data_IF_111624708979
#
_entry.id   IF_111624708979
#
_cell.length_a   1.000
_cell.length_b   1.000
_cell.length_c   1.000
_cell.angle_alpha   90.00
_cell.angle_beta   90.00
_cell.angle_gamma   90.00
#
_symmetry.space_group_name_H-M   'P 1'
#
loop_
_entity.id
_entity.type
_entity.pdbx_description
1 polymer ?
#
# COMPACT_ATOMS: atom_id res chain seq x y z
N UNK A 1 -17.70 39.89 27.54
CA UNK A 1 -16.94 38.25 26.58
C UNK A 1 -15.58 38.55 26.16
N UNK A 2 -14.49 37.70 27.03
CA UNK A 2 -13.44 38.32 26.12
C UNK A 2 -12.91 38.18 24.49
N UNK A 3 -12.02 38.84 24.35
CA UNK A 3 -11.52 38.89 22.45
C UNK A 3 -10.66 37.70 22.38
N UNK A 4 -10.51 36.77 23.46
CA UNK A 4 -9.73 35.83 23.05
C UNK A 4 -10.86 34.21 22.83
N UNK A 5 -11.75 34.43 23.46
CA UNK A 5 -13.04 33.58 23.38
C UNK A 5 -13.88 34.43 21.68
N UNK A 6 -13.70 35.48 21.57
CA UNK A 6 -14.48 35.54 20.57
C UNK A 6 -13.55 35.10 19.12
N UNK A 7 -12.07 35.13 19.30
CA UNK A 7 -11.19 34.86 18.58
C UNK A 7 -11.27 32.61 17.94
N UNK A 8 -11.92 32.34 19.59
CA UNK A 8 -11.71 30.67 19.43
C UNK A 8 -13.21 30.47 18.77
N UNK A 9 -14.47 31.44 18.81
CA UNK A 9 -15.70 30.92 18.49
C UNK A 9 -15.31 31.08 16.50
N UNK A 10 -14.88 32.13 16.55
CA UNK A 10 -14.95 32.64 14.66
C UNK A 10 -13.75 31.45 14.52
N UNK A 11 -12.86 31.14 15.07
CA UNK A 11 -11.91 29.90 14.58
C UNK A 11 -12.36 29.11 14.37
N UNK A 12 -13.41 28.45 15.67
CA UNK A 12 -13.99 27.08 15.51
C UNK A 12 -14.89 26.87 14.39
N UNK A 13 -15.62 27.71 14.76
CA UNK A 13 -16.94 28.01 13.28
C UNK A 13 -16.18 28.30 11.60
N UNK A 14 -14.66 28.39 11.56
CA UNK A 14 -14.18 28.41 10.28
C UNK A 14 -13.91 26.69 9.82
N UNK A 15 -13.25 26.42 10.75
CA UNK A 15 -12.69 24.79 10.54
C UNK A 15 -13.91 23.92 11.12
N UNK A 16 -15.42 24.16 11.39
CA UNK A 16 -16.46 23.41 11.03
C UNK A 16 -16.75 23.39 9.68
N UNK A 17 -16.96 24.81 9.52
CA UNK A 17 -17.69 25.33 8.25
C UNK A 17 -17.03 24.48 6.85
N UNK A 18 -15.32 24.62 7.17
CA UNK A 18 -14.61 23.69 6.01
C UNK A 18 -14.60 22.58 6.08
N UNK A 19 -14.73 21.91 7.34
CA UNK A 19 -15.21 20.31 7.25
C UNK A 19 -17.02 20.29 6.86
N UNK A 20 -17.30 20.47 6.80
CA UNK A 20 -18.24 20.56 6.14
C UNK A 20 -18.89 20.61 4.79
N UNK A 21 -17.82 21.44 4.16
CA UNK A 21 -18.04 21.83 3.20
C UNK A 21 -17.44 20.54 2.44
N UNK A 22 -16.25 19.82 2.77
CA UNK A 22 -15.43 19.28 2.06
C UNK A 22 -15.80 18.13 2.46
N UNK A 23 -16.97 17.44 3.37
CA UNK A 23 -17.70 16.12 3.49
C UNK A 23 -19.09 16.57 2.46
N UNK A 24 -19.95 17.56 1.91
CA UNK A 24 -20.80 18.19 1.12
C UNK A 24 -20.13 17.79 -0.38
N UNK A 25 -18.81 18.33 -0.32
CA UNK A 25 -17.73 18.17 -2.28
C UNK A 25 -17.74 16.50 -2.37
N UNK A 26 -17.47 16.25 -1.39
CA UNK A 26 -17.46 14.24 -1.07
C UNK A 26 -18.93 13.63 -1.71
N UNK A 27 -19.66 13.83 -1.05
CA UNK A 27 -21.26 13.53 -1.46
C UNK A 27 -21.59 13.81 -2.90
N UNK A 28 -21.79 15.09 -3.31
CA UNK A 28 -22.12 15.59 -4.66
C UNK A 28 -21.20 14.65 -5.81
N UNK A 29 -19.89 14.79 -5.43
CA UNK A 29 -19.30 14.09 -6.10
C UNK A 29 -19.76 12.70 -6.65
N UNK A 30 -20.30 11.74 -5.37
CA UNK A 30 -20.77 10.61 -5.27
C UNK A 30 -21.96 10.16 -6.37
N UNK A 31 -22.82 11.38 -5.85
CA UNK A 31 -24.48 11.43 -6.82
C UNK A 31 -23.96 11.42 -7.83
N UNK A 32 -23.30 12.35 -8.73
CA UNK A 32 -23.07 12.33 -9.84
C UNK A 32 -23.05 11.00 -11.31
N UNK A 33 -22.24 9.89 -10.27
CA UNK A 33 -22.25 8.25 -10.69
C UNK A 33 -23.74 7.90 -11.40
N UNK A 34 -24.61 8.25 -11.72
CA UNK A 34 -25.78 7.71 -13.02
C UNK A 34 -24.59 6.54 -13.64
N UNK A 35 -25.02 5.29 -13.75
CA UNK A 35 -24.53 4.39 -14.65
C UNK A 35 -25.47 4.65 -15.99
N UNK A 36 -25.15 4.72 -16.80
CA UNK A 36 -25.47 4.40 -18.18
C UNK A 36 -26.12 3.25 -18.14
N UNK A 37 -27.42 2.76 -18.29
CA UNK A 37 -28.66 2.11 -18.48
C UNK A 37 -28.16 1.43 -19.45
N UNK A 38 -27.97 0.41 -20.02
CA UNK A 38 -27.78 -0.46 -21.21
C UNK A 38 -28.85 -0.08 -22.26
N UNK A 39 -28.64 0.35 -23.32
CA UNK A 39 -29.86 0.37 -24.56
C UNK A 39 -29.51 -0.78 -25.24
N UNK A 40 -30.11 -1.55 -25.75
CA UNK A 40 -29.93 -2.58 -26.30
C UNK A 40 -30.98 -2.20 -27.75
N UNK A 41 -30.09 -1.98 -28.44
CA UNK A 41 -30.46 -1.97 -30.20
C UNK A 41 -29.67 -2.91 -31.28
N UNK A 42 -30.24 -2.95 -32.38
CA UNK A 42 -29.75 -4.57 -32.37
C UNK A 42 -29.11 -4.86 -33.97
N UNK A 43 -28.63 -6.16 -34.37
CA UNK A 43 -27.79 -7.04 -35.33
C UNK A 43 -28.27 -5.65 -36.36
N UNK A 44 -27.26 -5.63 -37.44
CA UNK A 44 -26.94 -5.90 -39.06
C UNK A 44 -25.71 -5.34 -39.63
N UNK A 45 -24.64 -5.77 -39.73
CA UNK A 45 -23.79 -5.45 -40.82
C UNK A 45 -22.29 -6.28 -40.71
N UNK A 46 -22.86 -7.33 -41.19
CA UNK A 46 -21.40 -7.77 -42.30
C UNK A 46 -20.63 -6.89 -43.19
N UNK A 47 -19.65 -6.81 -43.65
CA UNK A 47 -18.27 -7.46 -43.37
C UNK A 47 -17.12 -7.60 -43.41
N UNK A 48 -16.07 -8.59 -43.75
CA UNK A 48 -14.79 -8.44 -44.40
C UNK A 48 -13.73 -8.55 -43.40
N UNK A 49 -13.27 -10.03 -43.90
CA UNK A 49 -11.84 -10.53 -42.97
C UNK A 49 -10.70 -9.75 -43.43
N UNK A 50 -10.01 -9.37 -42.33
CA UNK A 50 -8.50 -9.40 -42.02
C UNK A 50 -7.98 -9.90 -41.25
N UNK A 51 -7.58 -11.08 -41.36
CA UNK A 51 -6.60 -11.88 -40.28
C UNK A 51 -5.12 -10.82 -39.58
N UNK A 52 -4.89 -10.32 -38.11
CA UNK A 52 -3.47 -10.77 -37.68
C UNK A 52 -3.98 -10.21 -36.38
N UNK A 53 -3.64 -11.04 -35.65
CA UNK A 53 -3.16 -10.95 -34.06
C UNK A 53 -3.74 -11.13 -32.79
N UNK A 54 -4.65 -12.60 -32.76
CA UNK A 54 -5.22 -12.85 -31.81
C UNK A 54 -4.58 -12.62 -30.48
N UNK A 55 -5.01 -11.80 -29.29
CA UNK A 55 -4.41 -12.06 -27.68
C UNK A 55 -5.93 -11.55 -27.30
N UNK A 56 -6.70 -13.08 -27.19
CA UNK A 56 -7.80 -13.23 -26.48
C UNK A 56 -7.57 -13.94 -25.15
N UNK A 57 -7.22 -13.41 -24.41
CA UNK A 57 -6.72 -14.05 -22.90
C UNK A 57 -8.75 -14.03 -22.77
N UNK A 58 -9.76 -15.33 -23.18
CA UNK A 58 -10.74 -15.58 -22.10
C UNK A 58 -10.74 -15.62 -20.76
N UNK A 59 -11.20 -15.32 -19.75
CA UNK A 59 -11.00 -15.40 -18.15
C UNK A 59 -11.79 -16.91 -18.23
N UNK A 60 -10.39 -17.68 -18.16
CA UNK A 60 -10.65 -19.36 -18.26
C UNK A 60 -10.86 -18.58 -16.73
N UNK A 61 -12.11 -19.05 -15.64
CA UNK A 61 -12.36 -19.21 -14.30
C UNK A 61 -11.69 -20.88 -14.29
N UNK A 62 -10.11 -20.47 -14.08
CA UNK A 62 -9.43 -22.02 -13.83
C UNK A 62 -9.65 -22.22 -12.24
N UNK A 63 -10.57 -23.50 -12.10
CA UNK A 63 -10.44 -24.07 -11.13
C UNK A 63 -9.27 -23.71 -10.27
N UNK A 64 -9.38 -23.11 -8.85
CA UNK A 64 -8.33 -23.51 -8.04
C UNK A 64 -8.03 -24.29 -7.71
N UNK A 65 -7.11 -25.53 -8.85
CA UNK A 65 -6.50 -26.63 -8.06
C UNK A 65 -5.86 -26.38 -6.90
N UNK A 66 -5.80 -27.32 -5.81
CA UNK A 66 -5.67 -27.66 -4.53
C UNK A 66 -3.88 -27.58 -4.94
N UNK A 67 -3.54 -26.45 -5.12
CA UNK A 67 -1.62 -26.69 -4.72
C UNK A 67 -1.54 -27.44 -3.21
N UNK A 68 -1.35 -29.02 -3.36
CA UNK A 68 -0.90 -29.67 -2.30
C UNK A 68 0.09 -28.47 -1.27
N UNK A 69 -0.72 -28.14 -0.34
CA UNK A 69 0.17 -27.01 0.64
C UNK A 69 1.33 -27.28 0.82
N UNK A 70 2.50 -26.93 0.56
CA UNK A 70 3.65 -26.67 1.49
C UNK A 70 3.15 -26.41 2.88
N UNK A 71 3.04 -27.02 4.14
CA UNK A 71 3.06 -26.62 5.06
C UNK A 71 4.50 -25.76 5.42
N UNK A 72 4.23 -24.55 5.82
CA UNK A 72 5.16 -23.50 6.42
C UNK A 72 5.95 -23.69 5.21
N UNK A 73 6.67 -22.08 5.21
CA UNK A 73 7.83 -21.66 5.77
C UNK A 73 8.91 -20.68 5.42
N UNK A 74 8.16 -19.56 5.52
CA UNK A 74 9.28 -18.82 5.61
C UNK A 74 9.66 -19.73 6.91
N UNK A 75 11.01 -20.07 6.56
CA UNK A 75 11.91 -20.53 6.99
C UNK A 75 12.44 -19.52 8.36
N UNK A 76 11.96 -19.66 9.35
CA UNK A 76 12.66 -18.74 10.53
C UNK A 76 13.38 -18.13 10.08
N UNK A 77 13.77 -17.31 9.44
CA UNK A 77 14.78 -16.63 8.90
C UNK A 77 15.44 -16.18 10.16
N UNK A 78 16.58 -16.07 10.33
CA UNK A 78 17.76 -16.18 11.30
C UNK A 78 17.36 -14.58 11.67
N UNK A 79 16.46 -13.95 10.90
CA UNK A 79 16.69 -12.43 10.42
C UNK A 79 15.23 -11.78 10.06
N UNK A 80 14.20 -12.66 10.85
CA UNK A 80 12.77 -12.01 11.17
C UNK A 80 12.41 -12.17 12.40
N UNK A 81 11.75 -11.07 12.67
CA UNK A 81 11.46 -10.68 14.28
C UNK A 81 10.02 -10.46 14.62
N UNK A 82 9.40 -11.25 15.06
CA UNK A 82 8.02 -11.13 15.44
C UNK A 82 7.65 -10.04 16.13
N UNK A 83 6.51 -8.78 15.88
CA UNK A 83 6.36 -8.05 16.21
C UNK A 83 5.09 -7.82 17.63
N UNK A 84 6.26 -7.86 18.61
CA UNK A 84 5.37 -8.44 20.02
C UNK A 84 4.37 -7.00 20.68
N UNK A 85 3.13 -6.48 19.73
CA UNK A 85 2.46 -5.69 20.15
C UNK A 85 1.25 -6.00 19.83
N UNK A 86 0.38 -5.75 20.84
CA UNK A 86 -1.55 -5.92 20.46
C UNK A 86 -1.73 -5.58 18.65
N UNK A 87 -2.55 -6.53 18.90
CA UNK A 87 -2.92 -6.26 17.11
C UNK A 87 -1.85 -6.59 16.22
N UNK A 88 -0.98 -6.94 16.41
CA UNK A 88 -0.21 -7.22 14.85
C UNK A 88 0.37 -8.71 14.97
N UNK A 89 -0.72 -9.70 15.60
CA UNK A 89 -0.06 -11.04 15.53
C UNK A 89 -0.84 -11.66 13.98
N UNK A 90 0.45 -12.24 13.44
CA UNK A 90 1.05 -12.32 12.03
C UNK A 90 1.47 -11.35 11.10
N UNK A 91 1.84 -10.48 12.14
CA UNK A 91 3.30 -9.51 11.26
C UNK A 91 4.48 -9.37 11.64
N UNK A 92 5.70 -9.26 10.89
CA UNK A 92 6.96 -9.24 11.46
C UNK A 92 7.79 -8.56 10.68
N UNK A 93 8.54 -8.19 11.06
CA UNK A 93 10.25 -7.21 10.49
C UNK A 93 10.92 -8.06 10.31
N UNK A 94 11.33 -7.41 8.78
CA UNK A 94 12.32 -8.78 8.16
C UNK A 94 13.68 -7.76 8.17
N UNK A 95 14.94 -7.72 8.15
CA UNK A 95 15.93 -6.98 7.85
C UNK A 95 16.05 -7.23 6.63
N UNK A 96 15.65 -8.40 5.61
CA UNK A 96 15.71 -8.18 4.27
C UNK A 96 15.07 -6.86 3.51
N UNK A 97 14.82 -7.02 2.52
CA UNK A 97 14.21 -6.17 1.17
C UNK A 97 12.62 -6.99 0.87
N UNK A 98 12.36 -6.12 0.17
CA UNK A 98 11.77 -6.85 -0.90
C UNK A 98 12.88 -7.73 -1.97
N UNK A 99 12.39 -8.88 -2.55
CA UNK A 99 13.67 -9.80 -2.71
C UNK A 99 14.38 -10.33 -2.38
N UNK A 100 15.14 -9.93 -1.35
CA UNK A 100 15.83 -10.57 -0.06
C UNK A 100 16.64 -9.74 0.05
N UNK A 101 17.75 -10.32 0.67
CA UNK A 101 18.81 -9.32 1.60
C UNK A 101 19.56 -8.48 0.43
N UNK A 102 20.54 -7.08 1.26
CA UNK A 102 21.15 -6.68 0.14
C UNK A 102 22.55 -7.39 -0.35
N UNK A 103 22.62 -7.28 -2.15
CA UNK A 103 23.73 -8.07 -2.85
C UNK A 103 23.70 -9.00 -2.85
N UNK A 104 22.55 -9.98 -2.31
CA UNK A 104 22.38 -11.01 -3.04
C UNK A 104 21.89 -11.16 -4.36
N UNK A 105 22.10 -12.65 -4.90
CA UNK A 105 21.23 -12.62 -6.11
C UNK A 105 19.83 -11.92 -6.65
N UNK A 106 19.50 -11.02 -8.08
CA UNK A 106 18.13 -10.82 -8.06
C UNK A 106 17.55 -12.05 -8.11
N UNK A 107 17.39 -12.81 -7.42
CA UNK A 107 15.82 -13.68 -7.09
C UNK A 107 15.14 -13.19 -5.80
N UNK A 108 13.78 -12.79 -6.15
CA UNK A 108 13.15 -13.06 -5.30
C UNK A 108 13.13 -14.20 -4.12
N UNK A 109 13.49 -14.04 -2.67
CA UNK A 109 13.97 -14.93 -1.46
C UNK A 109 12.49 -15.70 -1.25
N UNK A 110 10.80 -15.14 -1.81
CA UNK A 110 9.99 -15.84 -1.42
C UNK A 110 9.54 -16.57 -1.80
N UNK A 111 8.21 -17.65 -1.14
CA UNK A 111 7.60 -18.94 -1.69
C UNK A 111 5.96 -18.45 -1.51
N UNK A 112 5.28 -18.73 -2.72
CA UNK A 112 3.84 -18.76 -2.56
C UNK A 112 3.35 -17.69 -2.90
N UNK A 113 1.98 -17.37 -2.93
CA UNK A 113 1.20 -16.01 -3.17
C UNK A 113 1.92 -14.76 -2.31
N UNK A 114 2.16 -13.92 -3.02
CA UNK A 114 2.56 -12.57 -2.38
C UNK A 114 2.18 -11.28 -3.11
N UNK A 115 1.47 -10.57 -2.10
CA UNK A 115 1.43 -8.89 -2.46
C UNK A 115 2.16 -8.08 -2.16
N UNK A 116 2.69 -7.53 -3.20
CA UNK A 116 4.28 -6.49 -3.12
C UNK A 116 3.47 -4.98 -3.03
N UNK A 117 3.53 -4.38 -1.98
CA UNK A 117 3.48 -2.96 -1.81
C UNK A 117 4.85 -2.07 -2.48
N UNK A 118 4.19 -1.64 -4.06
CA UNK A 118 5.35 -0.80 -4.44
C UNK A 118 5.04 0.50 -4.36
N UNK A 119 5.96 1.33 -3.09
CA UNK A 119 5.57 2.64 -3.01
C UNK A 119 6.40 3.44 -4.59
N UNK A 120 6.59 3.22 -5.81
CA UNK A 120 7.09 3.98 -6.91
C UNK A 120 6.56 4.70 -7.18
N UNK A 121 7.03 6.04 -6.84
CA UNK A 121 6.45 7.40 -7.62
C UNK A 121 6.30 7.20 -9.46
N UNK A 122 7.12 6.24 -10.16
CA UNK A 122 7.43 6.70 -11.75
C UNK A 122 5.91 6.00 -12.28
N UNK A 123 5.39 5.19 -11.28
CA UNK A 123 4.02 3.96 -12.08
C UNK A 123 3.12 5.01 -12.29
N UNK A 124 2.72 5.77 -11.37
CA UNK A 124 1.70 6.49 -10.90
C UNK A 124 2.18 8.14 -11.51
N UNK A 125 3.62 8.42 -11.63
CA UNK A 125 3.49 10.22 -12.25
C UNK A 125 4.03 9.94 -13.42
N UNK A 126 4.87 9.24 -13.55
CA UNK A 126 5.67 9.00 -15.13
C UNK A 126 4.65 8.08 -16.32
N UNK A 127 4.03 7.53 -15.82
CA UNK A 127 3.40 5.74 -16.16
C UNK A 127 4.26 5.30 -16.97
N UNK A 128 5.49 4.73 -16.25
CA UNK A 128 6.21 3.64 -16.40
C UNK A 128 7.01 3.29 -15.57
N UNK A 129 7.27 1.76 -15.92
CA UNK A 129 8.53 1.10 -14.51
C UNK A 129 9.66 1.23 -14.53
N UNK A 130 9.88 2.38 -13.80
CA UNK A 130 10.92 2.87 -13.82
C UNK A 130 12.67 1.91 -14.18
N UNK A 131 13.45 2.68 -14.79
CA UNK A 131 14.77 2.13 -14.87
C UNK A 131 15.89 2.42 -13.96
N UNK A 132 15.49 2.84 -12.90
CA UNK A 132 16.48 3.92 -11.47
C UNK A 132 15.60 3.31 -10.62
N UNK A 133 16.63 3.36 -9.44
CA UNK A 133 15.74 3.56 -7.70
C UNK A 133 15.86 1.70 -7.72
N UNK A 134 15.27 1.91 -6.36
CA UNK A 134 14.82 0.51 -5.40
C UNK A 134 13.93 -0.20 -6.01
N UNK A 135 12.82 0.29 -6.95
CA UNK A 135 11.61 -0.25 -7.59
C UNK A 135 12.15 -1.19 -8.98
N UNK A 136 13.35 -0.93 -9.61
CA UNK A 136 14.09 -1.11 -10.65
C UNK A 136 14.53 -2.88 -10.60
N UNK A 137 15.13 -3.48 -9.34
CA UNK A 137 15.25 -4.75 -9.52
C UNK A 137 14.30 -5.58 -9.38
N UNK A 138 12.92 -5.14 -8.60
CA UNK A 138 11.56 -5.49 -8.55
C UNK A 138 11.03 -5.46 -10.36
N UNK A 139 11.15 -4.77 -10.80
CA UNK A 139 10.26 -4.63 -12.14
C UNK A 139 11.33 -5.56 -13.17
N UNK A 140 12.74 -5.60 -12.75
CA UNK A 140 13.75 -6.77 -13.65
C UNK A 140 13.22 -8.23 -13.53
N UNK A 141 12.97 -8.80 -11.88
CA UNK A 141 12.69 -9.88 -11.68
C UNK A 141 11.07 -10.20 -11.97
N UNK A 142 10.00 -9.14 -12.19
CA UNK A 142 8.73 -9.54 -12.86
C UNK A 142 8.62 -9.44 -14.19
N UNK A 143 9.90 -8.99 -14.91
CA UNK A 143 9.72 -8.89 -16.25
C UNK A 143 9.13 -8.03 -16.97
N UNK A 144 8.93 -6.87 -16.23
CA UNK A 144 7.92 -6.02 -16.49
C UNK A 144 9.52 -4.31 -16.92
N UNK A 145 10.66 -4.60 -16.57
CA UNK A 145 11.10 -3.42 -16.72
C UNK A 145 11.66 -3.00 -17.83
N UNK A 146 11.64 -1.61 -17.68
CA UNK A 146 11.45 -0.61 -19.26
C UNK A 146 10.26 -0.47 -19.94
N UNK A 147 8.71 -1.39 -19.70
CA UNK A 147 7.68 -1.38 -20.56
C UNK A 147 6.97 -0.08 -20.40
N UNK A 148 6.38 0.31 -20.67
CA UNK A 148 5.30 1.41 -20.73
C UNK A 148 4.00 0.39 -19.99
N UNK A 149 3.20 1.68 -19.28
CA UNK A 149 2.55 0.61 -17.98
C UNK A 149 1.31 0.44 -19.54
N UNK A 150 0.27 -0.47 -19.50
CA UNK A 150 -0.28 -1.01 -20.22
C UNK A 150 -1.34 0.20 -20.42
N UNK A 151 -2.07 0.55 -21.54
CA UNK A 151 -3.08 1.83 -21.99
C UNK A 151 -4.17 1.94 -20.92
N UNK A 152 -4.48 0.58 -20.91
CA UNK A 152 -5.61 0.85 -19.99
C UNK A 152 -5.62 1.02 -18.62
N UNK A 153 -4.03 0.52 -18.52
CA UNK A 153 -4.05 1.32 -16.58
C UNK A 153 -3.61 3.04 -16.60
N UNK A 154 -3.31 3.08 -17.85
CA UNK A 154 -2.76 4.79 -17.86
C UNK A 154 -4.44 5.51 -17.37
N UNK A 155 -5.07 5.30 -18.59
CA UNK A 155 -6.37 5.48 -18.52
C UNK A 155 -7.12 6.03 -17.25
N UNK A 156 -6.84 4.25 -16.66
CA UNK A 156 -7.70 4.69 -15.16
C UNK A 156 -6.56 5.09 -14.29
N UNK A 157 -5.42 4.99 -14.24
CA UNK A 157 -4.37 6.75 -13.61
C UNK A 157 -4.80 7.78 -13.70
N UNK A 158 -5.04 8.15 -14.78
CA UNK A 158 -5.23 9.52 -15.34
C UNK A 158 -6.73 9.97 -15.06
N UNK A 159 -8.16 8.96 -15.66
CA UNK A 159 -9.26 9.21 -14.67
C UNK A 159 -9.35 9.33 -13.16
N UNK A 160 -8.44 8.88 -12.25
CA UNK A 160 -8.94 8.49 -10.61
C UNK A 160 -8.08 9.08 -10.10
N UNK A 161 -7.12 9.89 -10.75
CA UNK A 161 -6.23 11.14 -9.56
C UNK A 161 -6.02 10.04 -8.30
N UNK A 162 -5.70 8.97 -8.36
CA UNK A 162 -5.68 7.36 -7.21
C UNK A 162 -4.22 7.41 -7.38
N UNK A 163 -3.93 7.87 -4.92
CA UNK A 163 -2.72 7.22 -4.84
C UNK A 163 -2.54 6.07 -5.02
N UNK A 164 -3.22 4.85 -5.33
CA UNK A 164 -2.79 3.58 -5.09
C UNK A 164 -3.66 2.74 -6.53
N UNK A 165 -2.86 2.15 -7.09
CA UNK A 165 -3.49 1.63 -8.24
C UNK A 165 -2.99 -0.07 -8.16
N UNK A 166 -3.56 -1.38 -8.22
CA UNK A 166 -3.70 -2.89 -8.47
C UNK A 166 -3.31 -3.15 -9.82
N UNK A 167 -1.74 -3.82 -10.23
CA UNK A 167 -1.39 -4.51 -10.99
C UNK A 167 -2.21 -5.31 -11.65
N UNK A 168 -3.32 -5.45 -12.72
CA UNK A 168 -4.35 -6.21 -13.05
C UNK A 168 -3.47 -7.69 -13.39
N UNK A 169 -2.18 -7.90 -13.65
CA UNK A 169 -1.29 -9.05 -13.90
C UNK A 169 -0.78 -9.79 -12.73
N UNK A 170 -1.05 -11.47 -12.71
CA UNK A 170 -0.66 -12.19 -12.18
C UNK A 170 1.09 -12.50 -12.12
N UNK A 171 1.97 -12.01 -11.31
CA UNK A 171 3.13 -12.74 -11.90
C UNK A 171 3.75 -13.93 -11.49
N UNK A 172 4.31 -14.29 -12.01
CA UNK A 172 4.61 -15.84 -11.19
C UNK A 172 5.97 -16.08 -11.96
N UNK A 173 7.31 -17.39 -10.83
CA UNK A 173 8.18 -18.11 -11.29
C UNK A 173 7.55 -19.04 -10.86
N UNK A 174 9.09 -20.01 -10.43
CA UNK A 174 8.99 -21.73 -10.15
C UNK A 174 7.91 -22.11 -9.20
N UNK A 175 8.53 -21.28 -8.18
CA UNK A 175 7.29 -21.47 -6.70
C UNK A 175 7.02 -20.05 -5.69
N UNK A 176 6.60 -18.92 -6.78
CA UNK A 176 5.71 -18.25 -6.03
C UNK A 176 4.73 -17.65 -7.64
N UNK A 177 3.48 -17.08 -6.55
CA UNK A 177 2.86 -15.57 -7.12
C UNK A 177 2.98 -14.72 -6.82
N UNK A 178 2.88 -13.42 -7.79
CA UNK A 178 2.62 -11.97 -7.48
C UNK A 178 1.88 -10.91 -7.69
N UNK A 179 0.96 -10.33 -6.81
CA UNK A 179 0.37 -9.10 -7.50
C UNK A 179 1.21 -8.40 -7.03
N UNK A 180 1.03 -6.64 -7.58
CA UNK A 180 1.75 -5.55 -7.64
C UNK A 180 0.39 -4.85 -7.51
N UNK A 181 0.65 -4.50 -5.85
CA UNK A 181 -0.31 -3.00 -5.73
C UNK A 181 0.58 -1.23 -5.42
N UNK A 182 1.00 -0.90 -6.68
CA UNK A 182 1.86 0.35 -6.65
C UNK A 182 1.21 1.35 -5.86
N UNK A 183 1.38 2.02 -5.07
CA UNK A 183 0.79 3.03 -4.19
C UNK A 183 1.80 4.35 -4.36
N UNK A 184 1.16 5.50 -4.34
CA UNK A 184 2.08 6.88 -4.55
C UNK A 184 2.15 7.06 -3.05
N UNK A 185 3.58 7.78 -2.78
CA UNK A 185 4.60 7.92 -2.19
C UNK A 185 3.83 9.22 -1.29
N UNK A 186 3.55 9.08 -0.18
CA UNK A 186 2.72 10.13 0.08
C UNK A 186 3.45 11.50 0.35
N UNK A 187 2.42 12.41 -0.24
CA UNK A 187 3.07 13.98 -0.49
C UNK A 187 3.31 14.36 0.51
N UNK A 188 3.83 15.46 0.53
CA UNK A 188 4.19 16.22 1.66
C UNK A 188 4.68 17.70 0.85
N UNK A 189 4.29 18.04 -0.33
CA UNK A 189 4.40 19.36 -0.77
C UNK A 189 3.69 20.37 -0.53
N UNK A 190 2.78 20.47 0.44
CA UNK A 190 2.07 21.92 1.00
C UNK A 190 2.25 22.01 2.58
N UNK A 191 3.52 21.12 2.62
CA UNK A 191 3.95 21.44 4.31
C UNK A 191 4.81 22.32 3.96
N UNK A 192 4.87 23.72 4.48
CA UNK A 192 5.85 24.50 4.89
C UNK A 192 7.01 23.65 5.99
N UNK A 193 8.28 24.45 6.06
CA UNK A 193 9.65 23.82 7.31
C UNK A 193 8.42 23.45 8.56
N UNK A 194 8.38 24.65 8.83
CA UNK A 194 7.66 24.53 10.50
C UNK A 194 6.49 23.32 10.50
N UNK A 195 5.25 23.19 9.73
CA UNK A 195 4.80 21.76 9.94
C UNK A 195 5.37 20.21 9.48
N UNK A 196 6.01 19.88 8.39
CA UNK A 196 6.84 19.18 8.37
C UNK A 196 7.90 18.94 9.89
N UNK A 197 8.05 20.03 10.73
CA UNK A 197 8.67 19.27 12.19
C UNK A 197 7.86 18.66 13.15
N UNK A 198 6.55 19.03 12.45
CA UNK A 198 4.89 18.62 13.48
C UNK A 198 5.20 16.94 12.74
N UNK A 199 5.62 16.10 13.47
CA UNK A 199 5.43 14.35 13.00
C UNK A 199 4.05 14.18 12.84
N UNK A 200 2.86 14.78 13.21
CA UNK A 200 1.69 14.63 13.54
C UNK A 200 1.06 14.72 11.73
N UNK A 201 1.53 15.37 10.83
CA UNK A 201 1.38 15.64 9.53
C UNK A 201 1.87 14.55 8.36
N UNK A 202 3.26 14.31 8.89
CA UNK A 202 3.79 13.37 7.96
C UNK A 202 3.19 11.52 8.50
N UNK A 203 3.04 11.69 9.85
CA UNK A 203 1.90 10.91 10.55
C UNK A 203 0.49 10.01 9.80
N UNK A 204 -0.26 11.42 9.93
CA UNK A 204 -1.30 11.20 9.11
C UNK A 204 -1.70 10.73 7.29
N UNK A 205 -0.63 11.73 6.83
CA UNK A 205 -0.21 10.94 5.15
C UNK A 205 0.20 9.71 5.27
N UNK A 206 1.04 8.99 6.15
CA UNK A 206 1.22 7.21 6.15
C UNK A 206 0.19 6.95 6.71
N UNK A 207 -0.90 7.49 7.29
CA UNK A 207 -1.88 6.14 8.16
C UNK A 207 -2.95 6.24 6.48
N UNK A 208 -3.25 7.47 5.84
CA UNK A 208 -3.38 7.08 4.77
C UNK A 208 -3.08 6.48 3.55
N UNK A 209 -1.96 6.02 3.32
CA UNK A 209 -1.25 5.24 2.61
C UNK A 209 -1.50 3.81 2.97
N UNK A 210 -1.39 3.56 4.47
CA UNK A 210 -1.51 2.55 4.74
C UNK A 210 -3.48 2.25 4.37
N UNK A 211 -4.29 2.72 4.74
CA UNK A 211 -5.94 2.81 4.62
C UNK A 211 -5.95 2.50 3.29
N UNK A 212 -5.23 3.44 2.30
CA UNK A 212 -5.73 2.36 0.78
C UNK A 212 -5.08 1.17 0.41
N UNK A 213 -3.61 0.68 1.32
CA UNK A 213 -3.27 0.06 0.98
C UNK A 213 -4.28 -1.42 1.46
N UNK A 214 -5.07 -1.50 2.61
CA UNK A 214 -6.16 -2.17 3.43
C UNK A 214 -7.27 -2.05 2.42
N UNK A 215 -7.45 -0.78 1.68
CA UNK A 215 -8.77 -0.97 0.91
C UNK A 215 -8.68 -1.85 -0.25
N UNK A 216 -7.39 -1.53 -0.84
CA UNK A 216 -7.20 -2.38 -2.44
C UNK A 216 -7.26 -3.46 -2.10
N UNK A 217 -6.44 -4.16 -1.13
CA UNK A 217 -6.33 -5.91 -0.40
C UNK A 217 -8.00 -5.92 -0.42
N UNK A 218 -8.88 -5.74 0.29
CA UNK A 218 -10.10 -5.81 0.48
C UNK A 218 -11.25 -6.37 -0.57
N UNK A 219 -10.70 -4.93 -1.93
CA UNK A 219 -11.81 -4.49 -2.05
C UNK A 219 -11.28 -5.15 -3.88
N UNK A 220 -10.25 -5.65 -3.88
CA UNK A 220 -9.55 -6.06 -5.21
C UNK A 220 -8.50 -7.13 -5.62
N UNK A 221 -7.84 -7.52 -3.95
CA UNK A 221 -7.07 -8.73 -4.26
C UNK A 221 -7.65 -9.85 -2.92
N UNK A 222 -8.81 -9.57 -2.93
CA UNK A 222 -9.36 -10.50 -1.42
C UNK A 222 -8.71 -12.18 -2.01
N UNK A 223 -9.59 -13.03 -2.70
CA UNK A 223 -9.29 -14.10 -3.23
C UNK A 223 -7.84 -14.22 -3.46
N UNK A 224 -7.09 -13.69 -3.86
CA UNK A 224 -5.35 -13.89 -3.85
C UNK A 224 -5.35 -13.72 -2.62
N UNK A 225 -5.52 -12.86 -1.55
CA UNK A 225 -5.23 -12.32 -0.18
C UNK A 225 -5.22 -13.34 0.63
N UNK A 226 -5.89 -13.93 0.98
CA UNK A 226 -6.26 -15.58 1.43
C UNK A 226 -4.92 -16.70 1.95
N UNK A 227 -4.38 -16.68 0.55
CA UNK A 227 -3.19 -17.31 1.45
C UNK A 227 -1.67 -17.02 1.02
N UNK A 228 -2.34 -15.04 0.61
CA UNK A 228 -0.57 -14.71 0.37
C UNK A 228 -0.46 -13.89 1.36
N UNK A 229 1.03 -13.71 1.47
CA UNK A 229 1.64 -13.26 2.59
C UNK A 229 1.75 -11.51 1.73
N UNK A 230 1.83 -10.23 2.49
CA UNK A 230 1.47 -9.06 2.02
C UNK A 230 3.17 -8.52 2.36
N UNK A 231 3.72 -8.42 1.53
CA UNK A 231 5.38 -7.42 1.76
C UNK A 231 4.97 -6.07 1.41
N UNK A 232 5.26 -4.94 2.85
CA UNK A 232 5.33 -3.79 2.89
C UNK A 232 6.83 -3.29 2.88
N UNK A 233 7.27 -2.67 2.20
CA UNK A 233 8.45 -2.27 2.66
C UNK A 233 8.71 -0.83 3.06
N UNK A 234 9.62 -0.86 4.16
CA UNK A 234 9.54 0.83 4.91
C UNK A 234 9.86 1.63 4.10
N UNK A 235 8.93 2.90 3.90
CA UNK A 235 8.90 3.57 2.96
C UNK A 235 9.16 4.52 3.52
N UNK A 236 10.50 5.39 2.32
CA UNK A 236 11.04 6.68 2.28
C UNK A 236 9.84 7.70 2.22
N UNK A 237 9.97 8.99 2.90
CA UNK A 237 9.14 10.39 2.80
C UNK A 237 9.71 10.48 1.56
N UNK A 238 9.32 11.33 0.80
CA UNK A 238 9.37 11.86 -1.07
C UNK A 238 10.62 13.05 -0.39
N UNK A 239 11.25 13.78 -1.45
CA UNK A 239 12.17 14.31 -1.48
C UNK A 239 12.31 15.42 -0.38
N UNK A 240 11.05 15.89 0.03
CA UNK A 240 11.42 16.80 1.10
C UNK A 240 11.43 16.45 2.60
N UNK A 241 10.77 15.41 2.98
CA UNK A 241 10.91 14.49 4.08
C UNK A 241 12.26 13.79 4.73
N UNK A 242 13.16 13.62 3.19
CA UNK A 242 14.66 13.22 3.26
C UNK A 242 15.73 14.51 4.60
N UNK A 243 15.05 15.21 5.19
CA UNK A 243 15.33 16.42 5.87
C UNK A 243 15.02 15.69 7.19
N UNK A 244 13.65 14.96 7.20
CA UNK A 244 14.04 14.30 8.44
C UNK A 244 14.70 13.69 9.19
N UNK A 245 15.31 13.21 10.41
CA UNK A 245 16.63 12.54 10.70
C UNK A 245 16.03 11.02 10.40
N UNK A 246 16.49 9.89 9.87
CA UNK A 246 16.27 8.26 9.97
C UNK A 246 15.45 8.02 11.27
N UNK A 247 15.53 8.31 11.95
CA UNK A 247 14.97 8.04 13.72
C UNK A 247 13.71 8.34 13.65
N UNK A 248 13.55 9.78 13.01
CA UNK A 248 11.79 10.25 12.59
C UNK A 248 10.81 9.69 12.05
N UNK A 249 11.62 9.73 10.73
CA UNK A 249 11.09 8.65 9.45
C UNK A 249 10.62 7.03 10.38
N UNK A 250 11.21 6.85 10.81
CA UNK A 250 10.78 5.29 11.07
C UNK A 250 10.22 5.92 12.24
N UNK A 251 9.87 6.85 13.24
CA UNK A 251 8.46 7.13 13.94
C UNK A 251 7.76 7.11 13.24
N UNK A 252 7.55 8.19 12.79
CA UNK A 252 6.60 8.32 11.69
C UNK A 252 5.77 7.35 11.00
N UNK A 253 6.99 5.94 10.29
CA UNK A 253 6.45 5.18 9.37
C UNK A 253 5.70 4.12 10.87
N UNK A 254 6.19 4.05 11.89
CA UNK A 254 6.09 3.02 12.86
C UNK A 254 4.58 3.33 13.98
N UNK A 255 4.18 5.31 13.87
CA UNK A 255 3.11 5.40 14.28
C UNK A 255 2.07 5.22 13.52
N UNK A 256 2.06 5.76 12.00
CA UNK A 256 0.99 5.90 11.49
C UNK A 256 0.32 4.17 11.33
N UNK A 257 1.89 3.06 10.94
CA UNK A 257 1.31 1.79 10.57
C UNK A 257 0.72 0.71 12.11
N UNK A 258 1.06 1.14 13.37
CA UNK A 258 0.92 0.62 14.80
C UNK A 258 -1.16 1.56 14.96
N UNK A 259 -1.36 2.76 14.23
CA UNK A 259 -2.22 3.71 14.62
C UNK A 259 -3.25 2.97 13.71
N UNK A 260 -2.73 2.28 12.80
CA UNK A 260 -3.94 1.77 11.86
C UNK A 260 -3.91 0.20 12.05
N UNK A 261 -3.24 -0.31 13.02
CA UNK A 261 -3.29 -1.67 13.40
C UNK A 261 -4.26 -1.59 14.62
N UNK A 262 -4.32 -0.25 15.34
CA UNK A 262 -5.20 -0.17 16.58
C UNK A 262 -6.31 0.00 16.17
N UNK A 263 -6.55 0.85 15.63
CA UNK A 263 -7.67 2.02 15.16
C UNK A 263 -8.70 0.88 13.92
N UNK A 264 -9.44 0.45 14.31
CA UNK A 264 -10.44 -0.10 13.56
C UNK A 264 -10.56 -1.03 13.30
N UNK A 265 -9.54 -2.24 13.70
CA UNK A 265 -9.64 -3.77 13.78
C UNK A 265 -9.50 -4.36 14.89
N UNK A 266 -11.08 -4.75 15.25
CA UNK A 266 -11.39 -6.06 15.84
C UNK A 266 -10.89 -7.10 16.13
N UNK A 267 -9.78 -7.37 15.21
CA UNK A 267 -8.60 -8.54 14.71
C UNK A 267 -7.63 -8.24 14.29
N UNK A 268 -6.56 -9.13 14.28
CA UNK A 268 -5.31 -8.81 13.98
C UNK A 268 -5.12 -8.71 12.73
N UNK A 269 -4.36 -7.34 12.72
CA UNK A 269 -3.95 -6.82 10.90
C UNK A 269 -4.29 -7.53 9.88
N UNK A 270 -3.07 -9.08 10.14
CA UNK A 270 -3.44 -10.10 8.92
C UNK A 270 -4.43 -10.65 8.58
N UNK A 271 -5.81 -11.03 10.02
CA UNK A 271 -6.88 -11.39 9.74
C UNK A 271 -7.73 -10.18 9.21
N UNK A 272 -8.05 -9.04 9.72
CA UNK A 272 -8.25 -8.15 9.28
C UNK A 272 -8.47 -7.74 7.62
N UNK A 273 -6.76 -7.99 7.31
CA UNK A 273 -6.81 -7.50 5.61
C UNK A 273 -7.17 -9.05 4.90
N UNK A 274 -7.36 -10.28 5.85
CA UNK A 274 -7.39 -11.26 5.06
C UNK A 274 -6.19 -11.68 4.54
N UNK A 275 -5.45 -11.59 5.14
CA UNK A 275 -3.85 -12.44 4.26
C UNK A 275 -3.06 -13.44 5.38
N UNK A 276 -2.29 -14.27 4.47
CA UNK A 276 -1.45 -15.32 5.69
C UNK A 276 -0.94 -14.49 6.95
N UNK A 277 -0.31 -13.59 6.21
CA UNK A 277 0.99 -12.82 6.93
C UNK A 277 1.21 -11.16 6.55
N UNK A 278 1.38 -10.60 7.31
CA UNK A 278 2.31 -9.44 6.46
C UNK A 278 3.86 -9.18 7.30
N UNK A 279 4.71 -9.04 6.29
CA UNK A 279 6.22 -9.22 5.98
C UNK A 279 6.46 -7.38 6.14
N UNK A 280 7.18 -6.69 6.53
CA UNK A 280 7.66 -5.33 7.18
C UNK A 280 9.20 -5.87 6.68
N UNK A 281 9.45 -4.91 5.14
CA UNK A 281 10.86 -5.47 4.64
C UNK A 281 11.80 -4.35 4.78
N UNK A 282 12.56 -4.60 5.96
CA UNK A 282 13.69 -3.39 6.14
C UNK A 282 14.93 -3.30 5.77
N UNK A 283 15.25 -3.93 4.27
CA UNK A 283 16.79 -4.10 3.48
C UNK A 283 17.18 -3.76 4.53
N UNK A 284 17.94 -3.75 5.93
CA UNK A 284 19.03 -4.03 6.06
C UNK A 284 18.83 -4.21 7.77
N UNK A 285 19.71 -4.87 8.94
CA UNK A 285 19.12 -5.19 10.02
C UNK A 285 19.45 -3.98 10.97
N UNK A 286 19.90 -2.89 10.57
CA UNK A 286 19.95 -1.60 11.52
C UNK A 286 18.21 -0.59 11.37
N UNK A 287 17.88 -0.81 10.36
CA UNK A 287 16.83 -0.32 10.13
C UNK A 287 15.58 -1.23 10.86
N UNK A 288 15.72 -2.78 10.49
CA UNK A 288 14.74 -3.24 11.23
C UNK A 288 15.02 -3.64 13.11
N UNK A 289 16.41 -3.31 13.36
CA UNK A 289 15.93 -2.87 15.05
C UNK A 289 15.88 -1.61 15.53
N UNK A 290 16.06 -0.56 14.76
CA UNK A 290 15.73 0.44 15.14
C UNK A 290 14.15 0.65 15.11
N UNK A 291 13.36 0.23 13.98
CA UNK A 291 12.20 -0.13 13.61
C UNK A 291 11.40 -0.95 14.96
N UNK A 292 11.70 -2.20 15.02
CA UNK A 292 11.61 -3.11 16.02
C UNK A 292 11.25 -2.12 17.55
N UNK A 293 12.50 -1.58 18.02
CA UNK A 293 12.50 -0.81 19.18
C UNK A 293 11.66 0.43 19.57
N UNK A 294 11.21 1.66 18.02
CA UNK A 294 10.46 2.31 18.30
C UNK A 294 8.99 1.84 18.23
N UNK A 295 8.64 0.63 18.06
CA UNK A 295 7.34 -0.21 17.74
C UNK A 295 7.16 -0.48 19.18
N UNK A 296 8.34 -1.03 19.75
CA UNK A 296 7.81 -1.25 21.40
C UNK A 296 8.02 -0.48 22.31
N UNK A 297 8.40 0.92 21.91
CA UNK A 297 8.45 1.89 22.95
C UNK A 297 7.01 2.52 23.00
N UNK A 298 6.61 2.33 21.48
CA UNK A 298 5.01 2.87 21.45
C UNK A 298 3.62 2.23 21.81
N UNK A 299 3.82 0.82 21.99
CA UNK A 299 3.35 -0.31 22.60
C UNK A 299 3.42 -0.84 24.05
N UNK A 300 4.38 -0.14 24.02
CA UNK A 300 4.13 -0.11 25.94
C UNK A 300 3.40 1.40 26.69
N UNK A 301 3.69 2.38 25.75
CA UNK A 301 3.05 3.79 26.16
C UNK A 301 1.47 3.87 26.74
N UNK A 302 0.69 3.35 25.65
CA UNK A 302 -0.49 2.92 25.59
C UNK A 302 -1.46 1.97 26.66
N UNK A 303 -0.81 0.73 27.55
CA UNK A 303 -0.72 0.68 28.82
C UNK A 303 -0.94 1.39 30.12
N UNK A 304 -0.32 2.46 30.20
CA UNK A 304 -0.16 2.61 31.37
C UNK A 304 -1.54 4.23 31.35
N UNK A 305 -2.04 4.64 30.38
CA UNK A 305 -3.02 5.68 29.85
C UNK A 305 -4.31 5.23 30.13
N UNK A 306 -4.86 3.65 30.42
CA UNK A 306 -5.98 2.52 30.70
C UNK A 306 -6.71 2.66 32.23
N UNK A 307 -5.93 3.28 33.02
CA UNK A 307 -6.05 2.86 34.57
C UNK A 307 -5.98 4.19 35.59
N UNK A 308 -5.89 5.75 34.32
CA UNK A 308 -6.22 6.58 34.88
C UNK A 308 -7.25 7.40 35.03
#
# INVERSE_FOLDING_TARGET
MDLRVKIGVIVGGLVFLIAVLSTLIVSTKRSKRKYPSEEILPSQLKPTVRKEGEWYSEEHVDSYGQLNAPNSVFSESVFSQDIQVPGLKGCFLSSDGILGAEGEEIQPNWRGNVIIVDPSASVIQDYCYSRTGDSRRLYEVLGICNGPIEECMKKALQFLYKSSYVNPRVFSGQNWKARVLHIAPPDVRPLNHSIAENLGVPCTLFSCTFVDILYCIKARLRNFAIEATLLIPVMDLPERGKHLLKSDRLKVFAEAFLDIASKGLYKPLSEALGVKNVKICCGNRDIQLALAEVMAQQGGAGRDSVFD
#
